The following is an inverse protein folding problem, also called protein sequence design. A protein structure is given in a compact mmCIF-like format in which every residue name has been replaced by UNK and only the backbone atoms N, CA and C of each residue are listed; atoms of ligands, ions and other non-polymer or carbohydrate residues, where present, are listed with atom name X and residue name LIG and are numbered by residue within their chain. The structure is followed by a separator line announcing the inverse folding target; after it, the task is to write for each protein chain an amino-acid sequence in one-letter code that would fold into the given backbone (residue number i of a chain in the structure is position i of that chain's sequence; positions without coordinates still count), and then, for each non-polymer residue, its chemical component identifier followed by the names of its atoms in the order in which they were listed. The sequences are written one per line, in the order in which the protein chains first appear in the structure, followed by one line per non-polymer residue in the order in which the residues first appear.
data_IF_528102113768
#
_entry.id   IF_528102113768
#
_cell.length_a   1.000
_cell.length_b   1.000
_cell.length_c   1.000
_cell.angle_alpha   90.00
_cell.angle_beta   90.00
_cell.angle_gamma   90.00
#
_symmetry.space_group_name_H-M   'P 1'
#
loop_
_entity.id
_entity.type
_entity.pdbx_description
1 polymer ?
#
# COMPACT_ATOMS: atom_id res chain seq x y z
N UNK A 1 12.36 14.00 -35.02
CA UNK A 1 11.85 13.94 -33.79
C UNK A 1 12.57 14.96 -32.42
N UNK A 2 12.40 16.14 -32.43
CA UNK A 2 13.01 16.54 -31.36
C UNK A 2 12.67 16.61 -29.98
N UNK A 3 13.06 15.63 -29.51
CA UNK A 3 12.60 15.67 -28.01
C UNK A 3 12.94 16.76 -26.97
N UNK A 4 11.69 17.51 -26.71
CA UNK A 4 12.40 18.61 -25.55
C UNK A 4 12.41 17.88 -24.21
N UNK A 5 13.62 18.75 -23.92
CA UNK A 5 13.68 18.25 -22.42
C UNK A 5 12.86 19.20 -21.10
N UNK A 6 12.07 18.76 -20.61
CA UNK A 6 11.43 19.48 -19.67
C UNK A 6 11.64 19.34 -18.07
N UNK A 7 11.96 20.26 -16.88
CA UNK A 7 12.11 19.72 -15.81
C UNK A 7 10.78 19.71 -14.95
N UNK A 8 10.99 18.80 -14.13
CA UNK A 8 9.17 18.27 -13.38
C UNK A 8 9.53 18.99 -11.86
N UNK A 9 9.30 20.67 -12.15
CA UNK A 9 9.28 21.67 -11.73
C UNK A 9 8.35 21.48 -10.18
N UNK A 10 6.83 21.11 -10.67
CA UNK A 10 6.16 20.93 -9.30
C UNK A 10 5.47 19.85 -9.49
N UNK A 11 5.02 19.03 -8.20
CA UNK A 11 3.97 18.11 -8.26
C UNK A 11 3.20 18.97 -7.52
N UNK A 12 1.23 18.25 -8.21
CA UNK A 12 0.44 19.10 -7.28
C UNK A 12 -0.08 18.55 -5.92
N UNK A 13 0.14 18.47 -5.03
CA UNK A 13 -0.72 17.51 -3.57
C UNK A 13 -1.80 16.90 -3.56
N UNK A 14 -3.05 17.78 -4.33
CA UNK A 14 -4.31 17.02 -4.83
C UNK A 14 -3.91 15.88 -5.71
N UNK A 15 -2.62 16.45 -7.12
CA UNK A 15 -2.59 14.93 -7.67
C UNK A 15 -1.95 13.72 -7.25
N UNK A 16 -1.15 14.13 -6.16
CA UNK A 16 -0.73 13.07 -5.38
C UNK A 16 -1.04 12.24 -4.36
N UNK A 17 -2.30 13.21 -3.88
CA UNK A 17 -3.35 12.29 -2.92
C UNK A 17 -4.47 11.50 -3.53
N UNK A 18 -4.85 12.07 -4.85
CA UNK A 18 -5.47 10.82 -5.96
C UNK A 18 -4.80 9.76 -6.14
N UNK A 19 -3.44 10.01 -6.42
CA UNK A 19 -2.48 8.94 -7.04
C UNK A 19 -2.32 7.79 -5.30
N UNK A 20 -1.87 8.46 -4.56
CA UNK A 20 -1.98 7.77 -3.28
C UNK A 20 -3.04 6.65 -2.73
N UNK A 21 -4.16 7.93 -2.91
CA UNK A 21 -5.12 7.02 -2.29
C UNK A 21 -6.04 5.60 -3.55
N UNK A 22 -5.59 5.76 -4.67
CA UNK A 22 -6.29 4.63 -5.46
C UNK A 22 -4.89 3.18 -5.15
N UNK A 23 -3.56 4.03 -5.48
CA UNK A 23 -2.25 2.87 -4.60
C UNK A 23 -2.66 2.02 -3.70
N UNK A 24 -3.00 2.83 -2.48
CA UNK A 24 -3.42 2.50 -1.29
C UNK A 24 -4.85 1.63 -1.32
N UNK A 25 -5.89 2.21 -2.02
CA UNK A 25 -6.78 1.03 -2.46
C UNK A 25 -6.71 -0.56 -2.88
N UNK A 26 -5.82 -0.17 -3.71
CA UNK A 26 -5.01 -1.37 -4.28
C UNK A 26 -4.11 -2.02 -3.99
N UNK A 27 -3.45 -1.39 -2.91
CA UNK A 27 -2.88 -2.22 -1.60
C UNK A 27 -3.71 -2.98 -0.91
N UNK A 28 -4.35 -1.95 -0.20
CA UNK A 28 -5.09 -2.91 0.88
C UNK A 28 -5.92 -4.40 -0.11
N UNK A 29 -6.43 -4.18 -1.31
CA UNK A 29 -7.12 -5.36 -1.32
C UNK A 29 -6.17 -6.17 -1.99
N UNK A 30 -5.00 -5.75 -2.63
CA UNK A 30 -3.78 -6.97 -3.03
C UNK A 30 -3.50 -7.91 -1.53
N UNK A 31 -3.45 -7.12 -0.57
CA UNK A 31 -2.97 -7.27 1.16
C UNK A 31 -3.85 -8.66 1.71
N UNK A 32 -5.25 -8.23 1.06
CA UNK A 32 -6.31 -9.23 1.73
C UNK A 32 -6.38 -10.10 1.24
N UNK A 33 -6.07 -10.14 -0.45
CA UNK A 33 -5.81 -11.72 -0.65
C UNK A 33 -4.94 -12.03 -0.52
N UNK A 34 -3.58 -11.93 -0.32
CA UNK A 34 -2.36 -12.20 0.43
C UNK A 34 -2.74 -13.06 1.50
N UNK A 35 -3.10 -12.41 2.64
CA UNK A 35 -3.91 -12.60 3.95
C UNK A 35 -4.76 -13.60 3.72
N UNK A 36 -5.56 -14.05 2.88
CA UNK A 36 -6.56 -14.78 2.57
C UNK A 36 -5.81 -16.05 2.64
N UNK A 37 -4.97 -16.12 0.99
CA UNK A 37 -4.04 -17.13 0.59
C UNK A 37 -2.93 -17.75 1.76
N UNK A 38 -2.41 -16.90 2.36
CA UNK A 38 -1.70 -17.60 3.69
C UNK A 38 -2.09 -17.98 4.50
N UNK A 39 -3.82 -17.20 4.96
CA UNK A 39 -4.49 -18.48 6.04
C UNK A 39 -4.94 -19.73 5.48
N UNK A 40 -5.44 -19.49 4.13
CA UNK A 40 -6.07 -21.42 4.06
C UNK A 40 -4.85 -22.27 3.20
N UNK A 41 -3.51 -21.57 3.12
CA UNK A 41 -2.12 -22.12 2.95
C UNK A 41 -1.35 -22.75 3.90
N UNK A 42 -1.53 -22.05 5.41
CA UNK A 42 -1.49 -22.29 6.96
C UNK A 42 -2.05 -23.20 7.41
N UNK A 43 -3.78 -23.60 6.68
CA UNK A 43 -4.98 -24.33 7.16
C UNK A 43 -4.71 -25.77 6.78
N UNK A 44 -3.92 -25.49 5.29
CA UNK A 44 -3.84 -27.13 4.92
C UNK A 44 -2.30 -27.67 5.47
N UNK A 45 -1.52 -27.12 6.06
CA UNK A 45 -0.42 -27.16 6.93
C UNK A 45 -0.74 -27.25 8.28
N UNK A 46 -1.93 -27.77 8.60
CA UNK A 46 -2.28 -27.87 9.91
C UNK A 46 -1.49 -26.95 11.39
N UNK A 47 -0.92 -25.72 10.88
CA UNK A 47 -0.23 -24.98 11.46
C UNK A 47 -1.52 -24.46 12.69
N UNK A 48 -2.93 -24.42 12.08
CA UNK A 48 -3.48 -23.35 12.55
C UNK A 48 -4.46 -24.04 14.01
N UNK A 49 -4.11 -25.74 13.82
CA UNK A 49 -4.58 -26.80 14.90
C UNK A 49 -3.90 -26.42 16.01
N UNK A 50 -2.53 -26.39 15.05
CA UNK A 50 -1.06 -26.56 16.15
C UNK A 50 -1.28 -25.75 17.16
N UNK A 51 -1.32 -24.00 16.76
CA UNK A 51 -1.40 -22.97 17.31
C UNK A 51 -2.89 -22.56 18.07
N UNK A 52 -3.66 -23.35 17.35
CA UNK A 52 -5.24 -23.23 18.93
C UNK A 52 -4.65 -24.49 19.50
N UNK A 53 -4.03 -25.76 19.93
CA UNK A 53 -3.96 -26.56 20.58
C UNK A 53 -3.32 -25.76 22.28
N UNK A 54 -1.76 -25.14 21.52
CA UNK A 54 -1.18 -24.40 22.17
C UNK A 54 -1.68 -23.41 23.20
N UNK A 55 -2.66 -22.55 22.39
CA UNK A 55 -3.57 -21.34 23.11
C UNK A 55 -4.59 -21.70 24.22
N UNK A 56 -5.04 -22.71 23.99
CA UNK A 56 -6.31 -23.49 24.23
C UNK A 56 -5.90 -24.23 25.60
N UNK A 57 -4.70 -24.57 25.48
CA UNK A 57 -3.98 -25.54 26.72
C UNK A 57 -3.77 -24.29 27.93
N UNK A 58 -3.56 -23.12 27.63
CA UNK A 58 -3.68 -21.67 28.99
C UNK A 58 -5.35 -21.45 29.63
N UNK A 59 -5.73 -22.06 28.75
CA UNK A 59 -7.28 -22.02 30.09
C UNK A 59 -8.10 -20.90 29.36
N UNK A 60 -8.09 -19.90 28.18
CA UNK A 60 -8.82 -19.27 27.62
C UNK A 60 -9.16 -20.04 25.92
N UNK A 61 -10.62 -20.11 25.81
CA UNK A 61 -11.48 -20.18 24.80
C UNK A 61 -11.79 -19.62 23.28
N UNK A 62 -10.18 -18.77 23.51
CA UNK A 62 -9.72 -17.93 22.38
C UNK A 62 -9.17 -18.61 20.99
N UNK A 63 -10.30 -18.92 20.31
CA UNK A 63 -9.71 -19.84 18.63
C UNK A 63 -9.56 -18.93 18.17
N UNK A 64 -8.35 -18.85 18.00
CA UNK A 64 -8.19 -18.26 16.48
C UNK A 64 -8.56 -18.59 14.75
N UNK A 65 -10.18 -17.88 14.87
CA UNK A 65 -10.23 -17.98 13.90
C UNK A 65 -10.67 -17.40 12.05
N UNK A 66 -10.73 -17.60 11.13
CA UNK A 66 -10.84 -16.95 10.08
C UNK A 66 -11.13 -15.66 9.97
N UNK A 67 -12.16 -15.75 10.71
CA UNK A 67 -12.69 -14.13 10.76
C UNK A 67 -11.76 -13.08 11.79
N UNK A 68 -11.48 -13.93 12.69
CA UNK A 68 -10.31 -12.85 13.78
C UNK A 68 -9.29 -12.28 12.84
N UNK A 69 -8.72 -13.38 11.98
CA UNK A 69 -7.35 -12.62 11.29
C UNK A 69 -7.94 -12.25 10.52
N UNK A 70 -8.50 -12.57 9.46
CA UNK A 70 -9.09 -10.87 8.68
C UNK A 70 -9.20 -10.14 8.71
N UNK A 71 -10.34 -9.98 9.45
CA UNK A 71 -10.70 -8.57 10.39
C UNK A 71 -9.68 -8.02 10.88
N UNK A 72 -8.35 -8.70 11.69
CA UNK A 72 -7.79 -8.58 12.45
C UNK A 72 -6.79 -7.32 11.21
N UNK A 73 -6.14 -8.10 9.99
CA UNK A 73 -5.77 -7.79 9.09
C UNK A 73 -6.12 -6.83 7.95
N UNK A 74 -7.43 -6.49 7.72
CA UNK A 74 -8.37 -5.63 7.31
C UNK A 74 -8.29 -4.45 8.42
N UNK A 75 -7.98 -4.35 10.07
CA UNK A 75 -7.62 -3.24 10.19
C UNK A 75 -6.45 -2.60 10.06
N UNK A 76 -5.37 -3.44 10.33
CA UNK A 76 -3.99 -2.93 10.01
C UNK A 76 -3.88 -2.62 8.72
N UNK A 77 -4.37 -3.20 7.70
CA UNK A 77 -4.32 -3.18 6.39
C UNK A 77 -4.65 -1.70 5.71
N UNK A 78 -5.57 -1.16 6.55
CA UNK A 78 -6.85 -0.04 6.16
C UNK A 78 -6.31 1.02 7.01
N UNK A 79 -5.44 1.14 7.84
CA UNK A 79 -4.41 1.65 8.82
C UNK A 79 -3.34 2.27 7.90
N UNK A 80 -2.03 1.23 7.82
CA UNK A 80 -1.20 1.76 6.76
C UNK A 80 -1.73 2.33 5.73
N UNK A 81 -2.88 1.69 4.91
CA UNK A 81 -3.52 2.14 3.81
C UNK A 81 -3.85 3.94 4.36
N UNK A 82 -4.07 4.25 5.10
CA UNK A 82 -4.55 5.42 5.54
C UNK A 82 -3.43 6.56 5.39
N UNK A 83 -2.20 5.73 5.83
CA UNK A 83 -1.30 6.63 6.11
C UNK A 83 -0.62 6.57 5.12
N UNK A 84 -0.71 5.40 4.11
CA UNK A 84 0.39 5.75 2.96
C UNK A 84 -0.32 7.14 2.01
N UNK A 85 -1.44 7.02 1.97
CA UNK A 85 -2.39 8.13 1.89
C UNK A 85 -2.55 9.33 1.86
N UNK A 86 -2.09 9.96 3.12
CA UNK A 86 -1.83 10.89 3.69
C UNK A 86 -0.48 11.38 3.55
N UNK A 87 0.31 10.36 3.49
CA UNK A 87 2.14 10.36 3.18
C UNK A 87 2.26 10.95 1.68
N UNK A 88 1.69 10.24 0.72
CA UNK A 88 1.95 10.92 -0.62
C UNK A 88 1.49 12.42 -0.99
N UNK A 89 0.88 13.29 0.09
CA UNK A 89 0.65 14.85 -0.51
C UNK A 89 2.15 15.68 0.11
N UNK A 90 1.88 14.38 1.61
CA UNK A 90 3.39 15.29 2.39
C UNK A 90 4.59 15.41 1.50
N UNK A 91 4.74 13.95 0.75
CA UNK A 91 6.11 13.70 -0.08
C UNK A 91 5.81 14.70 -1.16
N UNK A 92 4.89 14.75 -1.56
CA UNK A 92 4.66 16.24 -2.95
C UNK A 92 4.91 17.52 -2.56
N UNK A 93 4.34 18.21 -1.22
CA UNK A 93 4.93 19.20 -0.48
C UNK A 93 6.66 19.29 -0.43
N UNK A 94 7.19 18.17 0.12
CA UNK A 94 8.61 17.95 0.30
C UNK A 94 9.42 17.95 -0.83
N UNK A 95 9.28 17.50 -2.01
CA UNK A 95 9.81 17.06 -2.96
C UNK A 95 9.44 18.80 -3.56
N UNK A 96 8.25 19.89 -3.52
CA UNK A 96 8.24 21.02 -4.28
C UNK A 96 9.41 21.88 -3.24
N UNK A 97 9.37 21.99 -1.98
CA UNK A 97 10.31 22.58 -1.49
C UNK A 97 12.08 22.39 -1.70
N UNK A 98 12.35 21.19 -2.22
CA UNK A 98 13.46 20.34 -2.83
C UNK A 98 13.39 20.98 -3.65
N UNK A 99 13.25 21.07 -4.60
CA UNK A 99 13.31 21.73 -6.10
C UNK A 99 13.64 23.10 -6.20
N UNK A 100 12.48 23.59 -5.17
CA UNK A 100 12.67 25.21 -5.75
C UNK A 100 14.18 25.62 -5.13
N UNK A 101 14.86 24.71 -4.86
CA UNK A 101 16.11 24.69 -3.72
C UNK A 101 17.05 24.43 -5.03
N UNK A 102 17.17 23.34 -5.54
CA UNK A 102 18.20 22.40 -6.31
C UNK A 102 17.90 22.34 -7.56
N UNK A 103 16.85 22.33 -8.07
CA UNK A 103 16.49 22.40 -9.42
C UNK A 103 15.98 20.93 -9.80
N UNK A 104 14.47 21.03 -10.16
CA UNK A 104 13.81 19.89 -10.72
C UNK A 104 14.20 19.05 -11.04
N UNK A 105 13.72 17.52 -11.43
CA UNK A 105 14.84 16.19 -12.00
C UNK A 105 14.37 16.99 -13.58
N UNK A 106 15.00 16.42 -14.49
CA UNK A 106 14.97 16.49 -16.06
C UNK A 106 14.44 15.37 -16.38
N UNK A 107 13.21 15.42 -17.25
CA UNK A 107 12.37 14.56 -18.49
C UNK A 107 12.50 14.80 -19.64
N UNK A 108 12.28 13.57 -20.41
CA UNK A 108 11.84 13.44 -21.51
C UNK A 108 10.85 12.85 -22.16
N UNK A 109 10.13 13.78 -22.84
CA UNK A 109 8.89 13.09 -23.33
C UNK A 109 9.02 12.25 -24.61
N UNK A 110 8.86 11.27 -24.44
CA UNK A 110 8.49 10.44 -25.46
C UNK A 110 6.85 10.82 -26.22
N UNK A 111 6.62 11.21 -27.42
CA UNK A 111 5.22 11.59 -27.94
C UNK A 111 4.82 10.01 -28.74
N UNK A 112 3.93 9.43 -27.84
CA UNK A 112 3.52 8.32 -28.80
C UNK A 112 2.49 8.71 -30.41
N UNK A 113 2.88 8.36 -31.16
CA UNK A 113 1.74 8.69 -32.22
C UNK A 113 0.29 7.68 -31.94
N UNK A 114 -0.76 8.53 -32.03
CA UNK A 114 -2.34 8.36 -31.79
C UNK A 114 -2.06 7.53 -33.32
N UNK A 115 -2.25 5.78 -33.07
CA UNK A 115 -2.81 5.42 -34.63
C UNK A 115 -4.05 5.20 -33.88
#
# INVERSE_FOLDING_TARGET
MIGRELHLARISPMSAFRVGLAMSLVGLVAWLIAVCLLYVGLDQAGIWDSFNSLVGGVGGGFEVSFGLVVSAAALFGAIIAVLMTILAPLMAVIYNAIVDVFGGFKIRLQDEPIN
#
